data_IF_698553961961
#
_entry.id   IF_698553961961
#
_cell.length_a   1.000
_cell.length_b   1.000
_cell.length_c   1.000
_cell.angle_alpha   90.00
_cell.angle_beta   90.00
_cell.angle_gamma   90.00
#
_symmetry.space_group_name_H-M   'P 1'
#
loop_
_entity.id
_entity.type
_entity.pdbx_description
1 polymer ?
#
# COMPACT_ATOMS: atom_id res chain seq x y z
N UNK A 1 0.27 -4.10 -8.84
CA UNK A 1 -0.89 -4.05 -7.98
C UNK A 1 -0.96 -4.21 -6.51
N UNK A 2 -1.37 -3.48 -6.08
CA UNK A 2 -1.74 -3.44 -4.54
C UNK A 2 -3.17 -3.28 -4.17
N UNK A 3 -3.32 -4.45 -2.87
CA UNK A 3 -4.75 -4.41 -2.23
C UNK A 3 -4.88 -3.92 -0.67
N UNK A 4 -5.39 -3.05 -0.36
CA UNK A 4 -5.59 -2.73 0.99
C UNK A 4 -6.54 -3.15 1.69
N UNK A 5 -6.71 -4.03 2.49
CA UNK A 5 -7.84 -4.09 3.47
C UNK A 5 -7.73 -3.05 4.60
N UNK A 6 -8.89 -2.99 5.02
CA UNK A 6 -9.08 -2.37 6.99
C UNK A 6 -10.82 -2.68 7.17
N UNK A 7 -10.70 -2.81 8.59
CA UNK A 7 -11.98 -2.80 9.81
C UNK A 7 -12.56 -1.92 9.90
N UNK A 8 -11.79 -0.46 9.19
CA UNK A 8 -12.74 0.63 9.35
C UNK A 8 -14.08 0.81 8.40
N UNK A 9 -15.22 0.98 8.53
CA UNK A 9 -16.51 1.19 8.20
C UNK A 9 -16.26 2.16 7.41
N UNK A 10 -16.05 2.10 6.46
CA UNK A 10 -15.82 3.71 5.20
C UNK A 10 -16.88 3.08 3.80
N UNK A 11 -17.06 4.36 3.49
CA UNK A 11 -18.31 3.88 1.98
C UNK A 11 -17.26 3.65 0.59
N UNK A 12 -18.03 3.55 -0.18
CA UNK A 12 -17.44 3.13 -1.73
C UNK A 12 -16.14 4.31 -2.11
N UNK A 13 -17.02 5.37 -2.07
CA UNK A 13 -15.99 6.85 -1.73
C UNK A 13 -15.10 6.50 -1.33
N UNK A 14 -14.97 6.88 0.34
CA UNK A 14 -14.26 6.95 1.29
C UNK A 14 -13.22 5.23 0.90
N UNK A 15 -13.07 3.87 0.39
CA UNK A 15 -12.12 3.06 0.05
C UNK A 15 -11.49 3.86 -1.24
N UNK A 16 -12.51 4.84 -2.03
CA UNK A 16 -11.62 4.98 -3.26
C UNK A 16 -10.62 5.89 -3.01
N UNK A 17 -10.80 6.73 -1.95
CA UNK A 17 -9.69 7.90 -1.24
C UNK A 17 -8.64 6.85 -0.62
N UNK A 18 -8.62 5.97 -0.10
CA UNK A 18 -8.11 4.89 0.81
C UNK A 18 -7.08 4.64 -0.22
N UNK A 19 -7.62 3.57 -1.57
CA UNK A 19 -6.78 3.16 -3.06
C UNK A 19 -6.32 4.10 -3.30
N UNK A 20 -6.13 5.31 -3.26
CA UNK A 20 -5.32 6.59 -4.29
C UNK A 20 -4.16 6.67 -3.00
N UNK A 21 -4.03 6.29 -2.10
CA UNK A 21 -3.12 6.59 -0.96
C UNK A 21 -2.12 5.26 -1.28
N UNK A 22 -2.70 4.09 -1.58
CA UNK A 22 -1.32 3.01 -2.00
C UNK A 22 -0.73 3.99 -2.94
N UNK A 23 -0.84 4.70 -3.92
CA UNK A 23 -0.22 5.35 -4.87
C UNK A 23 1.13 6.06 -4.53
N UNK A 24 0.52 6.64 -3.49
CA UNK A 24 1.91 7.52 -2.25
C UNK A 24 2.94 7.00 -1.63
N UNK A 25 2.44 5.81 -1.60
CA UNK A 25 3.38 4.78 -0.37
C UNK A 25 4.44 3.97 -1.55
N UNK A 26 3.66 3.81 -2.85
CA UNK A 26 4.49 3.26 -4.25
C UNK A 26 5.33 4.53 -4.40
N UNK A 27 4.85 5.55 -4.74
CA UNK A 27 5.64 6.60 -4.82
C UNK A 27 7.00 6.91 -3.66
N UNK A 28 7.01 6.26 -3.12
CA UNK A 28 7.70 7.07 -1.79
C UNK A 28 9.26 6.21 -1.84
N UNK A 29 8.90 4.41 -2.63
CA UNK A 29 9.77 3.81 -3.15
C UNK A 29 10.50 4.11 -4.97
N UNK A 30 10.41 5.08 -4.87
CA UNK A 30 11.07 5.65 -5.92
C UNK A 30 10.35 5.54 -7.26
N UNK A 31 9.10 5.32 -6.96
CA UNK A 31 8.61 4.28 -8.81
C UNK A 31 7.90 5.07 -9.32
N UNK A 32 8.34 5.84 -10.42
CA UNK A 32 7.96 6.50 -11.57
C UNK A 32 6.41 6.48 -11.86
N UNK A 33 5.71 5.29 -12.06
CA UNK A 33 4.63 4.65 -12.69
C UNK A 33 4.95 5.12 -14.46
N UNK A 34 5.96 4.23 -14.86
CA UNK A 34 6.08 4.54 -16.06
C UNK A 34 4.76 3.40 -17.07
N UNK A 35 4.85 3.73 -18.19
CA UNK A 35 4.12 3.66 -19.44
C UNK A 35 3.77 2.13 -19.23
N UNK A 36 4.81 1.23 -19.43
CA UNK A 36 4.64 -0.14 -19.25
C UNK A 36 3.99 -0.52 -17.78
N UNK A 37 3.67 0.17 -16.92
CA UNK A 37 3.75 0.15 -15.44
C UNK A 37 2.25 -0.30 -15.34
N UNK A 38 1.67 -1.35 -14.89
CA UNK A 38 0.51 -1.79 -14.35
C UNK A 38 0.31 -1.20 -12.64
N UNK A 39 0.16 -0.34 -12.24
CA UNK A 39 0.12 0.39 -11.09
C UNK A 39 -1.52 0.18 -10.88
N UNK A 40 -2.65 -0.97 -10.27
CA UNK A 40 -3.48 -0.32 -9.55
C UNK A 40 -4.12 -0.67 -8.05
N UNK A 41 -4.91 -0.25 -7.22
CA UNK A 41 -5.22 -0.12 -6.29
C UNK A 41 -6.28 -0.78 -6.00
N UNK A 42 -6.58 -2.05 -4.92
CA UNK A 42 -7.84 -2.16 -4.97
C UNK A 42 -7.91 -2.28 -3.57
N UNK A 43 -8.92 -1.34 -2.96
CA UNK A 43 -9.36 -1.23 -1.88
C UNK A 43 -11.04 -1.75 -1.01
N UNK A 44 -10.66 -2.33 0.00
CA UNK A 44 -12.07 -2.93 0.75
C UNK A 44 -11.77 -2.79 2.25
N UNK A 45 -13.55 -2.60 3.02
CA UNK A 45 -13.53 -2.91 4.23
C UNK A 45 -14.00 -3.87 4.45
N UNK A 46 -13.49 -4.61 6.10
CA UNK A 46 -14.18 -6.08 6.13
C UNK A 46 -15.31 -5.47 7.56
N UNK A 47 -15.89 -3.91 7.73
CA UNK A 47 -16.72 -3.56 8.85
C UNK A 47 -17.94 -4.11 8.17
N UNK A 48 -18.74 -4.34 9.58
CA UNK A 48 -20.24 -5.37 9.16
C UNK A 48 -20.80 -3.69 8.84
N UNK A 49 -21.06 -2.64 9.38
CA UNK A 49 -21.78 -1.66 9.47
C UNK A 49 -21.84 -1.10 7.83
N UNK A 50 -20.79 -1.36 7.37
CA UNK A 50 -20.48 -1.11 6.02
C UNK A 50 -21.00 -1.95 4.61
N UNK A 51 -21.03 -3.44 5.30
CA UNK A 51 -21.44 -4.54 4.56
C UNK A 51 -22.47 -4.51 3.48
N UNK A 52 -21.87 -4.48 2.19
CA UNK A 52 -23.35 -5.02 1.74
C UNK A 52 -23.90 -6.25 1.25
N UNK A 53 -24.73 -6.53 2.76
CA UNK A 53 -25.54 -7.95 2.12
C UNK A 53 -26.50 -8.41 1.20
N UNK A 54 -27.02 -9.32 0.67
CA UNK A 54 -28.13 -9.60 -0.08
C UNK A 54 -29.58 -8.73 0.37
N UNK A 55 -29.86 -8.52 1.98
CA UNK A 55 -31.04 -7.91 2.28
C UNK A 55 -30.92 -6.89 2.01
N UNK A 56 -29.66 -5.95 2.23
CA UNK A 56 -29.30 -4.68 1.91
C UNK A 56 -29.25 -3.77 0.57
N UNK A 57 -29.18 -4.87 0.02
CA UNK A 57 -29.17 -4.61 -1.47
C UNK A 57 -30.87 -4.72 -2.09
N UNK A 58 -31.08 -5.46 -1.53
CA UNK A 58 -32.98 -5.00 -2.06
C UNK A 58 -33.97 -3.68 -1.53
N UNK A 59 -33.14 -2.89 -0.58
CA UNK A 59 -34.07 -1.68 -0.72
C UNK A 59 -33.49 -1.04 0.29
N UNK A 60 -33.94 0.25 0.57
CA UNK A 60 -33.40 1.38 1.40
C UNK A 60 -32.20 0.80 2.45
N UNK A 61 -31.24 0.91 3.05
CA UNK A 61 -30.63 0.05 3.99
C UNK A 61 -30.03 1.72 4.43
N UNK A 62 -29.64 1.74 5.71
CA UNK A 62 -29.12 2.42 6.87
C UNK A 62 -27.04 2.07 6.71
N UNK A 63 -26.14 2.98 6.42
CA UNK A 63 -24.76 1.99 7.00
C UNK A 63 -24.37 3.53 7.80
N UNK A 64 -23.60 2.92 8.36
CA UNK A 64 -23.16 3.45 9.38
C UNK A 64 -21.19 3.46 9.18
N UNK A 65 -20.69 4.89 9.06
CA UNK A 65 -19.40 4.97 8.25
C UNK A 65 -18.71 5.95 9.32
N UNK A 66 -17.22 6.16 9.12
CA UNK A 66 -16.59 7.04 9.50
C UNK A 66 -16.37 8.30 9.05
N UNK A 67 -16.71 9.70 9.52
CA UNK A 67 -16.82 10.45 8.75
C UNK A 67 -15.57 10.64 8.68
N UNK A 68 -15.67 11.85 7.36
CA UNK A 68 -14.57 12.37 6.32
C UNK A 68 -13.33 12.90 7.35
N UNK A 69 -13.55 13.97 8.30
CA UNK A 69 -12.86 14.21 9.27
C UNK A 69 -11.57 13.58 10.12
N UNK A 70 -11.90 12.55 10.33
CA UNK A 70 -11.18 11.24 11.08
C UNK A 70 -10.28 10.25 9.92
N UNK A 71 -10.12 10.68 8.34
CA UNK A 71 -9.96 9.81 7.36
C UNK A 71 -8.28 10.05 7.44
N UNK A 72 -7.79 10.98 7.61
CA UNK A 72 -6.27 11.26 7.70
C UNK A 72 -5.20 10.05 8.32
N UNK A 73 -5.15 10.11 9.52
CA UNK A 73 -4.46 8.62 10.07
C UNK A 73 -4.63 7.30 8.91
N UNK A 74 -5.95 7.14 8.47
CA UNK A 74 -5.74 6.10 8.03
C UNK A 74 -4.84 6.54 5.87
N UNK A 75 -5.42 7.40 5.80
CA UNK A 75 -4.64 7.74 4.87
C UNK A 75 -2.91 7.30 4.79
N UNK A 76 -2.66 8.21 6.31
CA UNK A 76 -0.94 7.86 6.38
C UNK A 76 -0.90 6.26 6.43
N UNK A 77 -1.92 5.34 7.24
CA UNK A 77 -1.36 4.22 7.59
C UNK A 77 -1.41 3.24 6.02
N UNK A 78 -1.90 3.64 5.25
CA UNK A 78 -2.20 3.37 3.66
C UNK A 78 -0.90 3.45 2.94
N UNK A 79 -0.28 4.95 2.84
CA UNK A 79 0.75 5.14 2.64
C UNK A 79 2.12 4.18 3.15
N UNK A 80 2.52 4.08 4.79
CA UNK A 80 3.14 3.77 5.20
C UNK A 80 3.27 2.18 5.12
N UNK A 81 2.04 1.38 5.00
CA UNK A 81 2.10 -0.34 5.14
C UNK A 81 2.00 -0.39 3.59
N UNK A 82 1.68 0.32 2.50
CA UNK A 82 2.30 -0.28 1.15
C UNK A 82 3.80 0.35 0.90
N UNK A 83 4.16 1.59 1.40
CA UNK A 83 5.78 1.02 1.29
C UNK A 83 6.38 0.53 2.25
N UNK A 84 6.12 -0.24 3.09
CA UNK A 84 7.06 -1.22 3.75
C UNK A 84 6.57 -2.68 3.44
N UNK A 85 5.04 -2.78 2.53
CA UNK A 85 4.82 -4.41 1.88
C UNK A 85 5.86 -3.97 0.84
N UNK A 86 6.27 -3.39 0.30
CA UNK A 86 7.11 -3.26 -1.20
C UNK A 86 8.33 -3.62 -0.70
N UNK A 87 9.12 -2.99 0.20
CA UNK A 87 10.40 -3.03 1.18
C UNK A 87 10.56 -4.73 1.70
N UNK A 88 9.39 -5.16 2.11
CA UNK A 88 9.24 -6.40 2.55
C UNK A 88 9.29 -7.58 0.98
N UNK A 89 8.69 -6.93 0.27
CA UNK A 89 8.66 -8.11 -0.91
C UNK A 89 10.13 -7.88 -1.44
N UNK A 90 11.11 -6.84 -1.50
CA UNK A 90 12.27 -6.78 -1.99
C UNK A 90 13.28 -8.13 -1.06
N UNK A 91 12.94 -7.28 0.32
CA UNK A 91 13.90 -8.18 1.65
C UNK A 91 13.62 -9.75 0.97
N UNK A 92 12.17 -10.11 1.01
CA UNK A 92 11.83 -11.81 1.62
C UNK A 92 12.18 -12.51 0.40
N UNK A 93 12.32 -11.69 -1.15
CA UNK A 93 12.76 -12.26 -2.52
C UNK A 93 14.17 -13.32 -2.20
N UNK A 94 14.10 -14.10 -3.35
CA UNK A 94 15.43 -15.06 -3.39
C UNK A 94 15.84 -15.14 -4.54
N UNK A 95 17.29 -15.37 -4.59
CA UNK A 95 17.76 -15.26 -6.44
C UNK A 95 16.92 -16.42 -7.38
N UNK A 96 16.13 -16.06 -8.49
CA UNK A 96 15.87 -17.30 -8.91
C UNK A 96 16.13 -16.94 -10.59
N UNK A 97 16.30 -18.66 -11.35
CA UNK A 97 16.28 -18.63 -12.41
C UNK A 97 14.85 -18.73 -13.29
N UNK A 98 14.20 -17.74 -13.64
CA UNK A 98 12.80 -17.52 -14.86
C UNK A 98 13.11 -18.72 -16.22
N UNK A 99 11.97 -18.26 -16.98
CA UNK A 99 11.89 -18.46 -18.27
C UNK A 99 13.15 -18.03 -18.97
N UNK A 100 13.45 -18.33 -19.90
CA UNK A 100 14.33 -18.79 -21.23
C UNK A 100 15.69 -18.45 -20.52
N UNK A 101 16.08 -18.95 -18.91
CA UNK A 101 16.79 -19.36 -18.62
C UNK A 101 17.89 -17.89 -18.13
N UNK A 102 16.72 -16.60 -17.84
CA UNK A 102 17.05 -15.61 -17.30
C UNK A 102 17.20 -15.76 -15.60
N UNK A 103 18.34 -15.18 -15.20
CA UNK A 103 18.57 -15.51 -13.80
C UNK A 103 18.24 -13.70 -12.78
N UNK A 104 17.38 -13.76 -11.97
CA UNK A 104 17.38 -12.40 -11.23
C UNK A 104 17.39 -13.31 -9.99
N UNK A 105 18.73 -11.84 -9.41
CA UNK A 105 18.91 -11.43 -8.37
C UNK A 105 18.12 -11.36 -7.07
N UNK A 106 18.23 -11.90 -5.75
CA UNK A 106 17.73 -11.04 -4.72
C UNK A 106 18.50 -9.86 -4.00
N UNK A 107 17.83 -9.09 -3.45
CA UNK A 107 18.41 -7.93 -2.91
C UNK A 107 19.82 -8.42 -2.00
N UNK A 108 20.92 -7.50 -1.94
CA UNK A 108 21.95 -8.28 -0.69
C UNK A 108 21.55 -7.58 0.06
N UNK A 109 20.97 -7.68 0.84
CA UNK A 109 20.90 -7.37 2.67
C UNK A 109 21.97 -6.83 3.21
N UNK A 110 22.80 -7.49 3.15
CA UNK A 110 23.77 -6.81 4.03
C UNK A 110 24.09 -5.53 3.67
N UNK A 111 24.78 -5.40 1.82
CA UNK A 111 25.04 -3.95 1.17
C UNK A 111 23.92 -2.77 1.85
N UNK A 112 22.73 -3.77 1.39
CA UNK A 112 21.59 -2.26 2.23
C UNK A 112 22.00 -1.97 3.72
N UNK A 113 21.89 -3.01 4.36
CA UNK A 113 22.72 -2.37 6.02
C UNK A 113 23.39 -1.69 6.31
N UNK A 114 24.63 -1.83 5.49
CA UNK A 114 26.32 -0.72 5.17
C UNK A 114 25.67 0.07 4.41
N UNK A 115 24.41 0.57 3.76
CA UNK A 115 24.18 1.61 3.29
C UNK A 115 23.48 2.77 4.00
N UNK A 116 22.37 1.68 4.63
CA UNK A 116 21.39 2.71 5.41
C UNK A 116 22.21 3.25 6.78
N UNK A 117 23.04 2.26 6.99
CA UNK A 117 24.42 2.72 8.24
C UNK A 117 25.08 4.01 8.12
N UNK A 118 25.32 4.02 6.73
CA UNK A 118 26.71 5.26 6.21
C UNK A 118 25.59 6.68 6.35
N UNK A 119 24.21 6.07 5.64
CA UNK A 119 23.16 7.28 5.38
C UNK A 119 22.65 7.94 6.76
N UNK A 120 22.28 7.05 8.08
CA UNK A 120 22.06 7.63 9.17
C UNK A 120 22.97 8.73 9.88
N UNK A 121 24.39 8.30 9.69
CA UNK A 121 25.54 9.04 10.21
C UNK A 121 25.31 10.44 9.75
N UNK A 122 25.14 11.38 8.84
CA UNK A 122 25.14 12.17 8.00
C UNK A 122 24.37 13.39 8.85
N UNK A 123 24.72 14.36 9.00
CA UNK A 123 24.11 15.91 9.67
C UNK A 123 22.62 15.94 8.80
N UNK A 124 21.53 15.41 8.84
CA UNK A 124 20.17 15.95 8.31
C UNK A 124 20.42 17.69 8.35
N UNK A 125 20.39 17.24 7.08
CA UNK A 125 20.48 18.85 6.60
C UNK A 125 18.59 19.38 6.93
N UNK A 126 19.06 20.57 7.91
CA UNK A 126 18.21 21.51 8.50
C UNK A 126 17.75 22.08 7.31
N UNK A 127 16.02 21.88 6.79
CA UNK A 127 15.45 22.93 5.94
C UNK A 127 14.98 23.85 6.86
#
# INVERSE_FOLDING_TARGET
>A
MIVVATDAPLSDRNLTRLARRGLAGLARTGASMADGSGDYVLAFSTAESVRRTPARRSGLATMTELPNALLSPLFEAVIEATEEAIYNALCMATTMTGYRGVTVEALPLDRVAELVATLDKRPRLKM
#
